data_IF_636079194331
#
_entry.id   IF_636079194331
#
_cell.length_a   1.000
_cell.length_b   1.000
_cell.length_c   1.000
_cell.angle_alpha   90.00
_cell.angle_beta   90.00
_cell.angle_gamma   90.00
#
_symmetry.space_group_name_H-M   'P 1'
#
loop_
_entity.id
_entity.type
_entity.pdbx_description
1 polymer ?
#
# COMPACT_ATOMS: atom_id res chain seq x y z
N UNK A 1 6.27 22.25 -25.60
CA UNK A 1 6.44 20.86 -24.66
C UNK A 1 5.74 21.43 -23.10
N UNK A 2 4.79 20.84 -23.29
CA UNK A 2 4.49 20.35 -21.85
C UNK A 2 4.57 19.83 -20.87
N UNK A 3 5.22 20.35 -19.39
CA UNK A 3 5.63 19.83 -18.42
C UNK A 3 4.21 19.35 -17.25
N UNK A 4 4.10 17.93 -16.82
CA UNK A 4 3.31 17.63 -15.94
C UNK A 4 3.96 17.16 -14.81
N UNK A 5 3.84 17.96 -13.85
CA UNK A 5 5.05 17.35 -12.38
C UNK A 5 3.61 16.15 -11.61
N UNK A 6 4.49 15.46 -11.11
CA UNK A 6 3.97 14.21 -10.35
C UNK A 6 4.93 14.38 -8.82
N UNK A 7 4.11 14.30 -7.97
CA UNK A 7 4.35 14.40 -6.39
C UNK A 7 4.90 13.10 -5.55
N UNK A 8 5.75 12.90 -5.05
CA UNK A 8 6.16 11.74 -4.63
C UNK A 8 6.17 11.86 -2.71
N UNK A 9 5.92 11.80 -1.93
CA UNK A 9 6.13 12.02 -0.45
C UNK A 9 6.65 9.89 -0.14
N UNK A 10 7.73 10.07 0.25
CA UNK A 10 8.59 8.69 0.65
C UNK A 10 9.47 8.65 2.21
N UNK A 11 9.16 7.50 2.94
CA UNK A 11 9.59 7.79 4.12
C UNK A 11 10.74 7.23 4.36
N UNK A 12 11.71 7.84 4.94
CA UNK A 12 12.93 7.63 5.67
C UNK A 12 13.24 7.36 6.82
N UNK A 13 14.36 6.26 6.87
CA UNK A 13 15.02 5.60 8.20
C UNK A 13 16.41 6.09 8.31
N UNK A 14 16.65 6.19 9.36
CA UNK A 14 17.87 6.74 9.63
C UNK A 14 18.98 5.76 9.37
N UNK A 15 18.27 4.49 8.72
CA UNK A 15 19.60 3.55 8.37
C UNK A 15 19.53 3.70 6.50
N UNK A 16 18.20 4.25 6.07
CA UNK A 16 18.11 3.81 4.53
C UNK A 16 17.97 5.50 4.09
N UNK A 17 18.68 6.54 3.50
CA UNK A 17 18.77 7.72 2.81
C UNK A 17 17.32 7.54 1.82
N UNK A 18 17.35 6.29 1.05
CA UNK A 18 16.18 6.91 0.09
C UNK A 18 15.53 5.47 0.06
N UNK A 19 14.78 5.52 0.03
CA UNK A 19 13.45 4.23 0.22
C UNK A 19 13.49 3.60 -0.92
N UNK A 20 13.25 1.90 -1.14
CA UNK A 20 12.72 1.92 -2.49
C UNK A 20 11.71 1.85 -3.47
N UNK A 21 10.55 2.52 -2.43
CA UNK A 21 9.57 3.12 -3.29
C UNK A 21 9.66 4.33 -3.79
N UNK A 22 10.81 5.05 -3.60
CA UNK A 22 11.40 6.45 -4.32
C UNK A 22 12.02 6.09 -5.20
N UNK A 23 12.87 4.98 -5.26
CA UNK A 23 13.66 4.49 -6.53
C UNK A 23 12.85 3.67 -7.79
N UNK A 24 11.85 3.52 -7.10
CA UNK A 24 10.79 2.29 -8.18
C UNK A 24 9.90 3.86 -8.96
N UNK A 25 9.58 4.83 -7.91
CA UNK A 25 9.12 5.88 -8.47
C UNK A 25 9.98 6.95 -9.54
N UNK A 26 11.29 6.84 -9.32
CA UNK A 26 12.35 7.55 -10.16
C UNK A 26 12.64 7.21 -11.76
N UNK A 27 13.05 5.57 -11.54
CA UNK A 27 12.61 4.76 -12.59
C UNK A 27 11.46 4.58 -13.18
N UNK A 28 10.35 4.98 -13.08
CA UNK A 28 9.14 4.74 -13.32
C UNK A 28 8.80 5.77 -14.35
N UNK A 29 9.57 7.51 -13.50
CA UNK A 29 8.93 8.53 -14.38
C UNK A 29 10.07 8.97 -15.65
N UNK A 30 11.36 8.12 -15.38
CA UNK A 30 12.73 8.10 -16.30
C UNK A 30 12.46 7.28 -17.84
N UNK A 31 11.22 6.31 -17.08
CA UNK A 31 10.81 5.16 -18.55
C UNK A 31 10.35 5.35 -19.49
N UNK A 32 8.93 6.30 -18.50
CA UNK A 32 7.96 6.70 -19.49
C UNK A 32 8.40 8.34 -20.22
N UNK A 33 9.89 8.92 -19.85
CA UNK A 33 10.00 9.85 -20.87
C UNK A 33 10.92 9.17 -21.82
N UNK A 34 11.10 8.31 -21.24
CA UNK A 34 12.54 7.58 -22.65
C UNK A 34 11.36 6.98 -23.62
N UNK A 35 10.27 6.94 -23.42
CA UNK A 35 9.35 6.46 -24.18
C UNK A 35 8.42 7.24 -24.83
N UNK A 36 8.52 8.04 -25.85
CA UNK A 36 8.09 9.50 -26.28
C UNK A 36 6.49 8.83 -27.21
N UNK A 37 6.48 7.49 -27.38
CA UNK A 37 4.77 7.44 -27.71
C UNK A 37 4.39 7.45 -26.86
N UNK A 38 4.64 7.13 -25.39
CA UNK A 38 3.57 7.06 -23.84
C UNK A 38 2.46 8.11 -24.02
N UNK A 39 2.99 9.31 -24.15
CA UNK A 39 2.85 10.48 -23.89
C UNK A 39 3.48 11.70 -25.01
N UNK A 40 2.97 11.83 -25.68
CA UNK A 40 3.69 12.51 -26.96
C UNK A 40 3.39 14.04 -26.28
N UNK A 41 4.83 14.85 -26.59
CA UNK A 41 5.01 16.27 -26.24
C UNK A 41 4.91 16.90 -25.32
N UNK A 42 4.90 15.87 -24.81
CA UNK A 42 4.92 16.18 -22.61
C UNK A 42 6.14 15.83 -22.34
N UNK A 43 6.50 16.46 -21.50
CA UNK A 43 7.56 15.34 -19.90
C UNK A 43 7.32 15.59 -19.14
N UNK A 44 7.67 14.46 -18.19
CA UNK A 44 6.78 13.88 -16.95
C UNK A 44 7.93 14.63 -16.02
N UNK A 45 7.68 15.58 -15.24
CA UNK A 45 8.72 16.03 -14.13
C UNK A 45 8.77 15.13 -12.53
N UNK A 46 8.77 15.30 -11.65
CA UNK A 46 8.57 15.01 -10.49
C UNK A 46 9.06 16.30 -9.40
N UNK A 47 8.57 15.86 -8.52
CA UNK A 47 9.00 16.33 -6.84
C UNK A 47 8.80 15.46 -5.90
N UNK A 48 10.12 14.82 -5.02
CA UNK A 48 9.70 14.55 -4.56
C UNK A 48 10.24 15.02 -2.74
N UNK A 49 9.35 14.44 -1.49
CA UNK A 49 9.46 14.75 -0.07
C UNK A 49 9.54 13.65 0.21
N UNK A 50 10.99 13.95 1.17
CA UNK A 50 10.84 12.77 2.32
C UNK A 50 10.35 13.40 3.69
N UNK A 51 10.10 12.07 4.37
CA UNK A 51 9.57 12.67 5.62
C UNK A 51 9.65 11.56 6.91
N UNK A 52 9.83 11.84 7.98
CA UNK A 52 9.85 10.19 9.14
C UNK A 52 8.74 9.54 8.88
N UNK A 53 9.47 8.30 9.15
CA UNK A 53 8.15 7.02 9.64
C UNK A 53 6.97 7.67 10.78
N UNK A 54 5.68 7.57 10.39
CA UNK A 54 4.69 8.01 11.67
C UNK A 54 4.23 8.98 11.97
N UNK A 55 5.26 10.18 10.80
CA UNK A 55 4.63 11.59 10.94
C UNK A 55 3.65 12.16 9.99
N UNK A 56 2.65 11.85 10.24
CA UNK A 56 1.11 12.18 9.55
C UNK A 56 1.11 13.56 9.44
N UNK A 57 1.71 14.65 10.18
CA UNK A 57 2.02 15.90 10.41
C UNK A 57 3.01 16.42 9.40
N UNK A 58 4.02 15.75 9.45
CA UNK A 58 4.80 16.28 8.49
C UNK A 58 4.81 16.41 6.86
N UNK A 59 3.42 14.83 6.66
CA UNK A 59 3.28 14.61 5.75
C UNK A 59 1.99 15.66 5.17
N UNK A 60 1.31 15.99 5.59
CA UNK A 60 0.27 17.07 5.58
C UNK A 60 1.05 18.58 4.92
N UNK A 61 2.07 18.48 5.48
CA UNK A 61 2.64 19.81 5.09
C UNK A 61 3.34 19.67 3.88
N UNK A 62 4.09 18.36 3.72
CA UNK A 62 4.71 18.18 2.58
C UNK A 62 3.88 17.80 1.54
N UNK A 63 2.57 17.22 1.31
CA UNK A 63 1.35 17.39 0.32
C UNK A 63 1.07 19.00 0.26
N UNK A 64 0.91 19.78 0.86
CA UNK A 64 0.48 21.14 0.96
C UNK A 64 1.28 21.97 0.02
N UNK A 65 2.63 21.46 0.26
CA UNK A 65 4.05 22.37 -0.55
C UNK A 65 3.77 22.02 -1.86
N UNK A 66 3.40 20.70 -1.79
CA UNK A 66 3.57 20.08 -3.37
C UNK A 66 2.00 20.20 -4.25
N UNK A 67 0.94 20.37 -3.54
CA UNK A 67 -0.16 21.02 -4.03
C UNK A 67 0.31 22.22 -4.75
N UNK A 68 0.46 23.67 -4.05
CA UNK A 68 1.05 24.54 -4.28
C UNK A 68 1.63 24.80 -5.35
N UNK A 69 3.03 23.69 -5.69
CA UNK A 69 3.39 23.62 -6.97
C UNK A 69 2.47 23.40 -8.06
N UNK A 70 1.31 22.92 -8.12
CA UNK A 70 0.89 22.15 -9.39
C UNK A 70 0.82 20.62 -9.28
N UNK A 71 1.36 19.78 -8.60
CA UNK A 71 1.65 18.73 -8.99
C UNK A 71 0.06 17.98 -9.27
N UNK A 72 0.06 16.99 -10.19
CA UNK A 72 -1.17 16.04 -10.78
C UNK A 72 -1.55 15.28 -10.26
N UNK A 73 -0.44 14.56 -9.19
CA UNK A 73 -1.02 13.32 -8.42
C UNK A 73 0.47 12.95 -7.40
N UNK A 74 -0.50 12.38 -6.49
CA UNK A 74 0.62 12.94 -5.44
C UNK A 74 0.99 10.79 -4.91
N UNK A 75 1.93 10.27 -4.95
CA UNK A 75 2.49 8.64 -4.78
C UNK A 75 2.76 8.83 -3.10
N UNK A 76 2.76 7.78 -2.80
CA UNK A 76 2.89 7.58 -1.15
C UNK A 76 2.72 8.69 -0.14
N UNK A 77 2.28 8.61 0.70
CA UNK A 77 3.45 7.90 1.50
C UNK A 77 3.24 6.29 1.83
N UNK A 78 4.30 5.58 2.82
CA UNK A 78 3.68 3.83 3.01
C UNK A 78 2.97 3.81 4.03
N UNK A 79 3.28 4.56 5.33
CA UNK A 79 2.73 4.42 6.57
C UNK A 79 1.48 4.75 6.81
N UNK A 80 -0.21 3.96 6.89
CA UNK A 80 -1.00 4.71 7.12
C UNK A 80 -1.51 5.73 8.39
N UNK A 81 -0.74 6.18 9.05
CA UNK A 81 -0.97 7.69 9.70
C UNK A 81 -0.80 8.49 8.91
N UNK A 82 0.71 8.49 7.85
CA UNK A 82 0.92 9.74 6.76
C UNK A 82 0.16 9.40 5.60
N UNK A 83 -0.64 8.51 5.36
CA UNK A 83 -1.36 7.97 4.50
C UNK A 83 -2.38 8.42 4.52
N UNK A 84 -3.14 8.55 5.63
CA UNK A 84 -4.93 9.00 5.79
C UNK A 84 -4.62 10.34 5.94
N UNK A 85 -3.59 11.49 6.58
CA UNK A 85 -3.39 12.45 6.51
C UNK A 85 -3.41 13.23 4.97
N UNK A 86 -2.03 12.45 4.12
CA UNK A 86 -2.14 12.91 2.46
C UNK A 86 -3.59 12.70 2.01
N UNK A 87 -4.17 11.70 2.19
CA UNK A 87 -5.50 11.30 1.71
C UNK A 87 -6.44 12.42 1.80
N UNK A 88 -6.73 13.01 3.35
CA UNK A 88 -7.73 13.80 3.55
C UNK A 88 -7.34 15.20 2.43
N UNK A 89 -6.75 15.60 2.51
CA UNK A 89 -6.32 16.76 1.30
C UNK A 89 -6.41 16.58 0.28
N UNK A 90 -5.61 15.23 -0.44
CA UNK A 90 -5.88 14.96 -1.69
C UNK A 90 -7.66 14.78 -2.42
N UNK A 91 -8.46 14.35 -0.98
CA UNK A 91 -9.21 14.25 -1.54
C UNK A 91 -10.28 15.45 -1.54
N UNK A 92 -10.18 16.42 -0.38
CA UNK A 92 -10.50 17.72 -0.47
C UNK A 92 -10.05 19.09 -1.61
N UNK A 93 -9.22 18.20 -2.56
CA UNK A 93 -8.14 19.26 -3.28
C UNK A 93 -8.70 18.50 -5.04
N UNK A 94 -9.54 17.07 -4.72
CA UNK A 94 -9.58 16.59 -5.83
C UNK A 94 -8.00 16.31 -6.83
N UNK A 95 -7.40 15.70 -5.78
CA UNK A 95 -6.36 15.37 -6.89
C UNK A 95 -6.22 14.12 -6.35
N UNK A 96 -5.39 13.08 -7.35
CA UNK A 96 -5.14 11.50 -6.98
C UNK A 96 -4.26 11.49 -6.28
N UNK A 97 -4.33 10.60 -5.44
CA UNK A 97 -3.41 10.09 -4.44
C UNK A 97 -3.40 8.66 -4.56
N UNK A 98 -2.29 7.88 -4.92
CA UNK A 98 -1.48 7.02 -5.58
C UNK A 98 -0.91 5.72 -4.82
N UNK A 99 -1.44 5.06 -3.94
CA UNK A 99 -0.38 3.92 -3.51
C UNK A 99 -0.21 2.72 -4.18
N UNK A 100 0.71 2.08 -3.37
CA UNK A 100 1.33 0.90 -3.70
C UNK A 100 1.21 0.07 -2.80
N UNK A 101 0.75 0.17 -1.80
CA UNK A 101 1.15 -0.86 -0.52
C UNK A 101 -0.38 -1.11 -0.08
N UNK A 102 -0.48 -2.01 0.83
CA UNK A 102 -2.04 -2.77 1.40
C UNK A 102 -2.07 -1.53 2.22
N UNK A 103 -3.53 -1.66 2.34
CA UNK A 103 -4.62 -0.16 2.88
C UNK A 103 -5.58 -1.18 3.34
N UNK A 104 -5.46 -0.94 4.68
CA UNK A 104 -6.63 -1.70 5.64
C UNK A 104 -8.19 -1.16 5.14
N UNK A 105 -9.02 -1.67 5.06
CA UNK A 105 -10.51 -1.08 4.37
C UNK A 105 -11.14 -0.79 5.64
N UNK A 106 -11.35 0.77 5.29
CA UNK A 106 -11.80 1.42 6.38
C UNK A 106 -13.43 1.37 6.56
N UNK A 107 -14.42 1.02 7.37
CA UNK A 107 -15.81 0.90 7.37
C UNK A 107 -16.46 2.18 6.48
N UNK A 108 -15.90 3.17 6.12
CA UNK A 108 -16.35 4.40 5.84
C UNK A 108 -15.38 4.54 4.67
N UNK A 109 -15.80 4.13 3.42
CA UNK A 109 -15.06 4.01 2.28
C UNK A 109 -15.42 5.26 1.58
N UNK A 110 -15.11 6.85 2.06
CA UNK A 110 -15.52 7.51 1.55
C UNK A 110 -14.18 8.28 1.03
N UNK A 111 -13.27 7.51 0.02
CA UNK A 111 -12.19 8.44 -0.27
C UNK A 111 -12.33 8.10 -1.82
N UNK A 112 -12.65 9.23 -2.69
CA UNK A 112 -13.26 9.32 -4.05
C UNK A 112 -11.78 9.74 -4.99
N UNK A 113 -10.52 9.96 -4.13
CA UNK A 113 -9.53 10.40 -4.87
C UNK A 113 -8.31 9.91 -4.69
N UNK A 114 -8.60 8.59 -4.47
CA UNK A 114 -7.64 7.49 -4.47
C UNK A 114 -7.56 6.22 -5.09
N UNK A 115 -6.36 5.61 -5.18
CA UNK A 115 -5.95 4.91 -6.32
C UNK A 115 -5.30 3.89 -5.27
N UNK A 116 -5.35 2.58 -5.59
CA UNK A 116 -4.39 1.51 -4.66
C UNK A 116 -3.83 0.61 -5.65
N UNK A 117 -3.26 0.16 -6.19
CA UNK A 117 -2.30 -0.72 -6.96
C UNK A 117 -2.02 -1.69 -6.20
N UNK A 118 -2.07 -1.74 -4.52
CA UNK A 118 -2.10 -3.43 -4.17
C UNK A 118 -2.83 -4.56 -4.54
N UNK A 119 -2.88 -5.50 -4.63
CA UNK A 119 -4.18 -6.85 -5.36
C UNK A 119 -5.41 -6.72 -3.84
N UNK A 120 -6.34 -6.55 -3.60
CA UNK A 120 -7.56 -6.90 -3.64
C UNK A 120 -7.18 -8.23 -2.57
N UNK A 121 -7.61 -7.95 -1.01
CA UNK A 121 -7.28 -8.97 -0.29
C UNK A 121 -8.30 -10.28 -1.06
N UNK A 122 -9.40 -10.31 -1.12
CA UNK A 122 -10.45 -11.23 -1.77
C UNK A 122 -9.28 -11.79 -2.74
N UNK A 123 -8.76 -11.37 -3.64
CA UNK A 123 -8.23 -11.75 -4.97
C UNK A 123 -6.69 -12.78 -4.17
N UNK A 124 -6.46 -12.31 -3.43
CA UNK A 124 -5.39 -13.00 -2.46
C UNK A 124 -5.96 -13.97 -1.82
N UNK A 125 -6.86 -14.03 -0.94
CA UNK A 125 -7.44 -15.34 -0.50
C UNK A 125 -8.08 -16.13 -1.35
N UNK A 126 -8.33 -15.98 -2.19
CA UNK A 126 -8.69 -16.64 -3.56
C UNK A 126 -7.52 -17.59 -3.95
N UNK A 127 -6.69 -16.91 -4.48
CA UNK A 127 -5.07 -17.55 -5.02
C UNK A 127 -4.82 -18.03 -4.14
N UNK A 128 -4.83 -18.49 -2.47
CA UNK A 128 -4.11 -19.11 -1.41
C UNK A 128 -5.22 -20.59 -0.92
N UNK A 129 -6.82 -20.24 -0.70
CA UNK A 129 -7.54 -21.54 -1.65
C UNK A 129 -7.43 -21.94 -2.43
N UNK A 130 -6.98 -21.85 -3.86
CA UNK A 130 -6.25 -22.13 -4.99
C UNK A 130 -5.37 -23.13 -5.15
N UNK A 131 -4.47 -22.80 -4.10
CA UNK A 131 -3.28 -23.37 -3.99
C UNK A 131 -3.55 -24.91 -2.55
N UNK A 132 -4.32 -24.62 -1.60
CA UNK A 132 -4.96 -25.14 -0.41
C UNK A 132 -5.78 -26.34 -1.29
N UNK A 133 -5.96 -26.13 -1.98
CA UNK A 133 -7.03 -27.24 -2.52
C UNK A 133 -6.76 -28.05 -3.48
N UNK A 134 -5.64 -27.46 -4.26
CA UNK A 134 -5.25 -28.13 -4.71
C UNK A 134 -3.88 -29.05 -4.49
N UNK A 135 -3.14 -28.74 -3.68
CA UNK A 135 -2.43 -29.69 -2.92
C UNK A 135 -3.54 -30.54 -1.65
N UNK A 136 -4.70 -30.06 -1.87
CA UNK A 136 -5.48 -31.55 -0.72
C UNK A 136 -5.20 -30.66 0.89
N UNK A 137 -4.70 -29.65 1.00
CA UNK A 137 -4.46 -29.70 2.04
C UNK A 137 -5.35 -29.98 3.40
N UNK A 138 -4.87 -30.25 4.58
CA UNK A 138 -5.84 -31.14 5.13
C UNK A 138 -5.81 -30.70 6.66
N UNK A 139 -5.13 -29.33 7.06
CA UNK A 139 -4.20 -28.52 8.00
C UNK A 139 -4.33 -27.18 7.60
N UNK A 140 -3.89 -26.43 7.84
CA UNK A 140 -3.67 -24.89 8.09
C UNK A 140 -3.29 -24.09 9.17
N UNK A 141 -2.09 -24.05 9.36
CA UNK A 141 -2.25 -22.71 10.80
C UNK A 141 -1.83 -21.17 10.10
N UNK A 142 -2.53 -21.09 10.46
CA UNK A 142 -2.71 -18.48 10.09
C UNK A 142 -1.83 -18.45 11.64
N UNK A 143 -0.37 -17.82 11.20
CA UNK A 143 0.13 -16.87 12.30
C UNK A 143 0.26 -15.42 11.64
N UNK A 144 -0.43 -14.80 12.48
CA UNK A 144 -0.27 -13.10 12.58
C UNK A 144 0.35 -12.28 13.34
N UNK A 145 0.97 -11.32 13.30
CA UNK A 145 2.02 -10.56 14.21
C UNK A 145 0.85 -9.63 14.92
N UNK A 146 -0.18 -10.02 15.91
CA UNK A 146 -0.58 -9.84 17.19
C UNK A 146 -1.81 -8.92 17.15
N UNK A 147 -2.70 -9.08 17.85
CA UNK A 147 -4.16 -8.92 18.37
C UNK A 147 -4.72 -7.53 18.22
N UNK A 148 -4.39 -6.43 18.19
CA UNK A 148 -5.38 -5.44 17.76
C UNK A 148 -5.52 -4.61 16.54
N UNK A 149 -4.84 -5.63 15.43
CA UNK A 149 -5.51 -5.14 14.18
C UNK A 149 -6.71 -5.47 13.72
N UNK A 150 -7.64 -6.15 14.59
CA UNK A 150 -9.09 -6.40 13.86
C UNK A 150 -9.64 -5.15 14.28
N UNK A 151 -9.50 -4.49 15.79
CA UNK A 151 -10.31 -3.38 16.36
C UNK A 151 -10.21 -2.13 16.53
N UNK A 152 -8.29 -2.29 15.60
CA UNK A 152 -8.14 -0.15 15.96
C UNK A 152 -7.07 -0.41 14.92
N UNK A 153 -7.61 0.30 13.72
CA UNK A 153 -7.02 0.43 12.68
C UNK A 153 -5.52 1.55 12.63
N UNK A 154 -4.51 0.61 12.96
CA UNK A 154 -3.29 1.24 12.71
C UNK A 154 -1.46 0.51 12.93
N UNK A 155 -1.99 -0.79 11.70
CA UNK A 155 -0.78 -1.35 11.59
C UNK A 155 -0.76 -1.88 10.62
N UNK A 156 0.30 -1.40 9.58
CA UNK A 156 0.21 -1.72 7.91
C UNK A 156 1.40 -3.36 7.81
N UNK A 157 1.53 -4.18 8.75
CA UNK A 157 1.98 -5.36 9.06
C UNK A 157 1.46 -6.29 9.46
N UNK A 158 0.08 -6.68 9.09
CA UNK A 158 -0.29 -7.37 9.39
C UNK A 158 -0.07 -8.61 8.27
N UNK A 159 0.42 -10.01 7.80
CA UNK A 159 1.33 -11.00 7.39
C UNK A 159 0.64 -12.28 7.86
N UNK A 160 -0.21 -12.70 7.61
CA UNK A 160 -0.95 -14.22 7.82
C UNK A 160 -0.05 -15.12 7.38
N UNK A 161 1.05 -15.80 7.81
CA UNK A 161 2.23 -16.56 7.36
C UNK A 161 0.94 -18.17 7.29
N UNK A 162 0.90 -19.31 6.36
CA UNK A 162 0.30 -20.48 6.38
C UNK A 162 1.36 -21.28 6.44
N UNK A 163 1.28 -22.42 7.21
CA UNK A 163 2.34 -23.45 7.69
C UNK A 163 1.27 -25.36 7.49
N UNK A 164 2.15 -25.58 6.91
CA UNK A 164 1.60 -27.31 6.38
C UNK A 164 2.81 -28.08 6.55
N UNK A 165 2.37 -28.57 7.59
CA UNK A 165 2.56 -29.87 8.12
C UNK A 165 4.46 -29.65 8.25
N UNK A 166 5.03 -28.77 8.78
CA UNK A 166 6.40 -27.86 9.25
C UNK A 166 7.57 -27.72 7.73
N UNK A 167 6.33 -27.43 6.38
CA UNK A 167 6.86 -26.13 5.48
C UNK A 167 6.49 -25.15 5.64
N UNK A 168 7.62 -24.07 5.27
CA UNK A 168 6.70 -22.82 5.81
C UNK A 168 6.48 -22.01 4.04
N UNK A 169 5.21 -21.93 3.89
CA UNK A 169 4.77 -21.14 2.64
C UNK A 169 5.02 -19.52 3.32
N UNK A 170 5.31 -18.98 3.16
CA UNK A 170 5.25 -17.42 3.26
C UNK A 170 3.88 -16.60 1.96
N UNK A 171 3.84 -16.27 2.60
CA UNK A 171 2.31 -15.68 1.69
C UNK A 171 1.93 -14.20 2.26
N UNK A 172 2.80 -13.68 1.78
CA UNK A 172 2.63 -11.98 2.24
C UNK A 172 0.99 -11.64 2.16
N UNK A 173 0.34 -11.20 3.25
CA UNK A 173 -1.15 -10.86 3.30
C UNK A 173 -1.88 -10.29 4.26
N UNK A 174 -2.72 -9.42 3.90
CA UNK A 174 -3.49 -8.58 5.21
C UNK A 174 -4.74 -9.46 5.02
N UNK A 175 -5.53 -9.22 6.14
CA UNK A 175 -6.43 -10.37 7.34
C UNK A 175 -7.42 -10.19 6.13
N UNK A 176 -7.95 -11.49 5.92
CA UNK A 176 -9.02 -12.23 5.23
C UNK A 176 -10.19 -12.05 6.24
N UNK A 177 -11.58 -11.80 5.54
CA UNK A 177 -12.57 -12.35 6.64
C UNK A 177 -13.09 -13.39 6.04
N UNK A 178 -13.12 -14.77 7.19
CA UNK A 178 -13.64 -16.05 6.43
C UNK A 178 -15.46 -16.27 6.29
N UNK A 179 -15.55 -16.38 4.87
CA UNK A 179 -16.80 -17.16 4.91
C UNK A 179 -17.40 -18.12 5.87
N UNK A 180 -19.15 -18.21 6.43
CA UNK A 180 -19.07 -18.81 7.13
C UNK A 180 -19.24 -20.56 6.50
N UNK A 181 -19.00 -20.99 7.25
CA UNK A 181 -18.17 -22.61 6.74
C UNK A 181 -16.85 -23.44 6.49
N UNK A 182 -16.17 -22.24 6.97
CA UNK A 182 -14.43 -22.44 6.73
C UNK A 182 -13.68 -23.27 8.33
N UNK A 183 -14.89 -23.17 9.32
CA UNK A 183 -13.90 -23.37 10.62
C UNK A 183 -13.15 -24.65 10.84
N UNK A 184 -13.65 -25.57 10.12
CA UNK A 184 -12.69 -26.70 10.46
C UNK A 184 -11.25 -27.01 10.30
N UNK A 185 -11.03 -26.68 9.63
CA UNK A 185 -9.39 -26.35 8.86
C UNK A 185 -8.53 -25.38 9.64
N UNK A 186 -8.82 -24.47 10.09
CA UNK A 186 -8.00 -23.22 11.06
C UNK A 186 -7.77 -23.93 12.46
N UNK A 187 -6.73 -23.73 12.80
CA UNK A 187 -6.23 -23.67 14.12
C UNK A 187 -5.45 -22.39 14.15
N UNK A 188 -6.22 -21.20 14.85
CA UNK A 188 -5.74 -20.26 15.48
C UNK A 188 -3.83 -20.56 16.44
N UNK A 189 -2.81 -19.77 16.06
CA UNK A 189 -1.95 -19.62 17.46
C UNK A 189 -1.67 -18.98 17.47
N UNK A 190 -1.76 -17.61 18.81
CA UNK A 190 -1.03 -16.97 19.33
C UNK A 190 0.29 -17.29 20.11
N UNK A 191 1.16 -16.21 19.46
CA UNK A 191 2.51 -16.48 20.37
C UNK A 191 2.87 -14.74 21.32
#
# INVERSE_FOLDING_TARGET
>A
PSSLCAGGIFETRESELVSMDELAFKFAVNNINRNKTLIPNTTLTYDIQRINLFDGFEASRRVCDQLALGVVAVFGPSHSSSVSAVQSICNALEVPHIQTRWKHPSVDNKDTFFINLYPEYTAIARAILDVVTFFKWKKLTVVYEDSTAFLHGNDDRVLPFLFYNSGLVCLGLGAVPLQRGQHDWLQTSER
#
